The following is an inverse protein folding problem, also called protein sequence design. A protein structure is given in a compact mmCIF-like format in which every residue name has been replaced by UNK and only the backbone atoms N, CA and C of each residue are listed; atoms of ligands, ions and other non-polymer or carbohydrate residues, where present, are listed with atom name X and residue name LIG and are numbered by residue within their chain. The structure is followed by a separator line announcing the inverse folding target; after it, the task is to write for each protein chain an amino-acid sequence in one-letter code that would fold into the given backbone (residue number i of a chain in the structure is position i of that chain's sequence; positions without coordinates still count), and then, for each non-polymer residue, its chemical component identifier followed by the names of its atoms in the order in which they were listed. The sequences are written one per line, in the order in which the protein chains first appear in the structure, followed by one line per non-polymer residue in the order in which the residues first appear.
data_IF_372250670831
#
_entry.id   IF_372250670831
#
_cell.length_a   1.000
_cell.length_b   1.000
_cell.length_c   1.000
_cell.angle_alpha   90.00
_cell.angle_beta   90.00
_cell.angle_gamma   90.00
#
_symmetry.space_group_name_H-M   'P 1'
#
loop_
_entity.id
_entity.type
_entity.pdbx_description
1 polymer ?
#
# COMPACT_ATOMS: atom_id res chain seq x y z
N UNK A 1 4.92 -17.33 3.17
CA UNK A 1 5.20 -16.18 3.62
C UNK A 1 4.05 -15.78 4.71
N UNK A 2 4.69 -16.66 6.07
CA UNK A 2 3.54 -16.24 6.55
C UNK A 2 3.76 -15.68 7.97
N UNK A 3 2.90 -14.24 8.26
CA UNK A 3 3.17 -13.65 9.02
C UNK A 3 2.10 -13.99 10.00
N UNK A 4 3.26 -14.01 11.41
CA UNK A 4 2.43 -14.62 12.89
C UNK A 4 1.69 -13.11 13.27
N UNK A 5 0.63 -13.81 13.80
CA UNK A 5 -0.40 -12.99 15.14
C UNK A 5 -0.64 -12.10 15.98
N UNK A 6 -2.10 -11.88 15.65
CA UNK A 6 -3.15 -11.87 16.44
C UNK A 6 -2.75 -11.70 18.27
N UNK A 7 -2.92 -10.22 18.84
CA UNK A 7 -3.50 -10.54 19.59
C UNK A 7 -4.53 -9.24 20.76
N UNK A 8 -5.63 -9.73 21.44
CA UNK A 8 -6.67 -9.29 21.36
C UNK A 8 -6.40 -8.18 22.45
N UNK A 9 -6.62 -6.54 22.28
CA UNK A 9 -6.34 -5.45 23.48
C UNK A 9 -5.61 -4.47 23.55
N UNK A 10 -4.96 -4.06 22.05
CA UNK A 10 -4.25 -3.08 22.33
C UNK A 10 -4.91 -1.89 21.28
N UNK A 11 -4.69 -0.68 21.78
CA UNK A 11 -5.59 0.61 21.19
C UNK A 11 -4.56 0.98 19.53
N UNK A 12 -3.26 0.18 19.85
CA UNK A 12 -2.38 0.04 18.77
C UNK A 12 -2.72 -1.10 17.88
N UNK A 13 -3.80 -1.31 16.62
CA UNK A 13 -4.10 -2.45 15.61
C UNK A 13 -2.64 -2.73 14.78
N UNK A 14 -2.92 -3.44 13.93
CA UNK A 14 -1.68 -4.12 13.39
C UNK A 14 -0.48 -2.68 12.85
N UNK A 15 0.55 -3.56 13.06
CA UNK A 15 1.65 -2.90 13.33
C UNK A 15 2.26 -2.17 11.78
N UNK A 16 1.25 -3.07 10.21
CA UNK A 16 1.66 -1.89 9.39
C UNK A 16 3.18 -2.10 8.65
N UNK A 17 3.50 -3.08 9.23
CA UNK A 17 5.12 -2.94 8.75
C UNK A 17 6.13 -2.11 9.40
N UNK A 18 5.89 -2.28 10.98
CA UNK A 18 6.82 -1.60 11.85
C UNK A 18 8.06 -2.42 12.09
N UNK A 19 8.68 -1.62 11.99
CA UNK A 19 10.20 -1.73 11.82
C UNK A 19 10.44 -2.68 12.93
N UNK A 20 11.04 -4.49 12.79
CA UNK A 20 11.39 -5.25 13.58
C UNK A 20 13.43 -5.05 13.39
N UNK A 21 13.89 -4.99 14.72
CA UNK A 21 15.59 -4.65 14.40
C UNK A 21 15.81 -6.71 14.16
N UNK A 22 15.16 -7.58 14.67
CA UNK A 22 14.96 -8.68 14.47
C UNK A 22 15.08 -9.50 12.95
N UNK A 23 14.83 -8.72 11.82
CA UNK A 23 14.61 -9.18 10.53
C UNK A 23 15.64 -8.36 9.49
N UNK A 24 16.05 -10.22 8.92
CA UNK A 24 16.93 -9.30 7.79
C UNK A 24 16.18 -8.99 6.61
N UNK A 25 17.20 -7.99 5.58
CA UNK A 25 16.63 -7.48 4.78
C UNK A 25 16.56 -8.56 3.48
N UNK A 26 15.33 -8.31 2.58
CA UNK A 26 15.68 -9.13 1.65
C UNK A 26 16.53 -9.45 0.91
N UNK A 27 16.89 -7.95 0.30
CA UNK A 27 18.26 -7.42 -0.19
C UNK A 27 19.86 -8.06 -0.01
N UNK A 28 19.77 -7.60 1.58
CA UNK A 28 21.09 -8.35 2.03
C UNK A 28 21.22 -9.95 1.83
N UNK A 29 19.78 -10.34 1.91
CA UNK A 29 19.70 -11.89 1.90
C UNK A 29 20.24 -12.30 0.57
N UNK A 30 19.73 -12.13 -0.78
CA UNK A 30 19.98 -11.86 -1.48
C UNK A 30 21.39 -11.89 -2.33
N UNK A 31 22.26 -10.92 -1.37
CA UNK A 31 23.41 -10.48 -1.67
C UNK A 31 24.43 -11.47 -1.31
N UNK A 32 23.94 -11.81 0.07
CA UNK A 32 24.99 -13.27 0.59
C UNK A 32 24.61 -14.15 -0.74
N UNK A 33 24.05 -14.75 -1.09
CA UNK A 33 23.25 -15.71 -2.32
C UNK A 33 23.73 -15.61 -3.35
N UNK A 34 25.05 -14.30 -3.68
CA UNK A 34 25.55 -13.89 -4.82
C UNK A 34 24.56 -13.34 -5.88
N UNK A 35 23.53 -13.08 -5.46
CA UNK A 35 22.32 -12.34 -6.48
C UNK A 35 22.69 -10.83 -6.52
N UNK A 36 23.01 -10.04 -7.23
CA UNK A 36 22.74 -8.45 -7.36
C UNK A 36 21.67 -8.05 -7.57
N UNK A 37 20.84 -6.74 -6.78
CA UNK A 37 19.82 -6.27 -7.17
C UNK A 37 19.52 -4.84 -7.32
N UNK A 38 18.18 -4.45 -7.38
CA UNK A 38 18.03 -3.25 -7.37
C UNK A 38 16.52 -2.72 -6.91
N UNK A 39 16.88 -1.68 -5.89
CA UNK A 39 15.67 -1.02 -5.39
C UNK A 39 15.51 0.61 -6.15
N UNK A 40 14.39 0.50 -6.54
CA UNK A 40 13.81 1.88 -7.51
C UNK A 40 12.27 2.07 -6.30
N UNK A 41 13.11 3.12 -5.32
CA UNK A 41 11.55 3.74 -4.66
C UNK A 41 12.52 4.96 -4.24
N UNK A 42 11.54 5.61 -3.51
CA UNK A 42 11.84 7.17 -2.46
C UNK A 42 13.14 6.88 -1.66
N UNK A 43 13.70 7.82 -1.97
CA UNK A 43 14.83 8.11 -0.61
C UNK A 43 15.09 7.57 0.71
N UNK A 44 13.49 7.78 1.14
CA UNK A 44 14.16 7.33 2.65
C UNK A 44 13.84 5.48 2.77
N UNK A 45 13.03 4.72 1.52
CA UNK A 45 13.14 3.44 1.38
C UNK A 45 14.12 2.81 0.69
N UNK A 46 15.16 3.66 -0.05
CA UNK A 46 16.39 3.43 -1.01
C UNK A 46 17.49 3.69 0.17
N UNK A 47 17.32 4.28 0.80
CA UNK A 47 18.22 4.53 2.04
C UNK A 47 18.27 3.57 3.66
N UNK A 48 17.23 3.13 3.57
CA UNK A 48 16.59 2.04 4.81
C UNK A 48 16.99 0.73 3.79
N UNK A 49 16.32 0.36 2.92
CA UNK A 49 16.44 -0.83 2.77
C UNK A 49 17.78 -1.56 1.94
N UNK A 50 18.49 -0.53 1.22
CA UNK A 50 19.59 -0.80 0.02
C UNK A 50 20.45 -1.49 0.77
N UNK A 51 21.21 -2.94 0.16
CA UNK A 51 22.32 -3.37 0.52
C UNK A 51 23.87 -2.62 0.30
N UNK A 52 24.59 -2.99 0.26
CA UNK A 52 26.25 -2.20 -0.04
C UNK A 52 26.34 -2.63 -1.97
N UNK A 53 25.63 -4.21 -2.17
CA UNK A 53 25.91 -4.97 -3.02
C UNK A 53 24.55 -4.63 -4.10
N UNK A 54 23.63 -3.79 -3.69
CA UNK A 54 22.73 -3.34 -4.68
C UNK A 54 22.76 -2.19 -5.19
N UNK A 55 21.79 -2.12 -6.41
CA UNK A 55 21.19 -0.89 -6.93
C UNK A 55 20.80 -0.26 -6.84
N UNK A 56 20.80 1.11 -6.25
CA UNK A 56 19.45 2.07 -5.28
C UNK A 56 19.84 3.77 -6.30
N UNK A 57 17.96 3.27 -6.12
CA UNK A 57 17.73 4.47 -7.21
C UNK A 57 16.66 5.52 -6.71
N UNK A 58 16.98 6.80 -5.83
CA UNK A 58 15.82 7.40 -6.03
C UNK A 58 15.06 8.03 -6.82
N UNK A 59 13.79 7.51 -6.82
CA UNK A 59 13.15 8.33 -7.91
C UNK A 59 11.98 9.56 -6.76
N UNK A 60 11.46 9.97 -7.75
CA UNK A 60 10.37 11.09 -7.21
C UNK A 60 8.82 11.18 -7.96
N UNK A 61 8.89 10.20 -8.64
CA UNK A 61 7.48 9.91 -9.48
C UNK A 61 7.31 8.50 -9.89
N UNK A 62 6.39 7.61 -10.10
CA UNK A 62 6.05 6.69 -10.80
C UNK A 62 6.50 6.26 -12.38
N UNK A 63 6.09 7.95 -13.07
CA UNK A 63 6.93 7.79 -14.15
C UNK A 63 8.22 7.49 -14.09
N UNK A 64 9.05 7.99 -13.34
CA UNK A 64 10.77 7.55 -13.41
C UNK A 64 10.76 6.32 -13.15
N UNK A 65 9.91 5.64 -11.86
CA UNK A 65 10.02 4.15 -11.46
C UNK A 65 9.95 3.09 -12.25
N UNK A 66 9.20 3.57 -13.08
CA UNK A 66 8.72 3.02 -14.31
C UNK A 66 9.84 3.20 -15.26
N UNK A 67 10.44 4.10 -15.56
CA UNK A 67 11.80 4.22 -16.61
C UNK A 67 13.23 3.74 -15.96
N UNK A 68 13.30 3.64 -14.79
CA UNK A 68 14.16 3.15 -14.39
C UNK A 68 14.39 1.71 -14.34
N UNK A 69 12.86 1.19 -13.79
CA UNK A 69 12.76 -0.26 -13.49
C UNK A 69 12.97 -1.07 -15.06
N UNK A 70 12.76 -0.42 -16.33
CA UNK A 70 12.50 -0.79 -17.26
C UNK A 70 13.81 -0.67 -18.06
N UNK A 71 14.89 -0.06 -17.56
CA UNK A 71 16.27 0.12 -17.68
C UNK A 71 17.09 -0.86 -17.09
N UNK A 72 16.91 -1.30 -15.60
CA UNK A 72 17.13 -2.47 -15.14
C UNK A 72 16.61 -3.83 -15.58
N UNK A 73 15.56 -4.14 -15.88
CA UNK A 73 14.98 -4.90 -16.28
C UNK A 73 15.86 -5.42 -17.77
N UNK A 74 17.18 -4.22 -18.30
CA UNK A 74 17.70 -4.93 -19.45
C UNK A 74 19.06 -5.13 -18.80
N UNK A 75 19.52 -5.01 -17.85
CA UNK A 75 20.35 -5.06 -17.30
C UNK A 75 21.01 -6.35 -16.86
N UNK A 76 21.43 -7.50 -17.60
CA UNK A 76 21.75 -8.70 -17.42
C UNK A 76 22.70 -9.60 -16.07
N UNK A 77 23.25 -8.16 -15.40
CA UNK A 77 23.86 -8.54 -14.51
C UNK A 77 22.81 -8.53 -12.94
N UNK A 78 21.01 -8.15 -13.36
CA UNK A 78 20.43 -7.57 -11.96
C UNK A 78 19.55 -8.99 -12.14
N UNK A 79 19.52 -9.76 -10.59
CA UNK A 79 18.96 -10.88 -10.71
C UNK A 79 17.09 -10.53 -10.10
N UNK A 80 17.46 -9.38 -8.81
CA UNK A 80 16.17 -9.35 -8.53
C UNK A 80 15.44 -7.62 -8.45
N UNK A 81 14.80 -7.09 -8.98
CA UNK A 81 14.24 -5.50 -9.09
C UNK A 81 13.06 -5.20 -8.01
N UNK A 82 13.55 -4.26 -7.34
CA UNK A 82 12.13 -3.78 -6.36
C UNK A 82 11.94 -2.68 -6.92
N UNK A 83 10.64 -2.34 -7.45
CA UNK A 83 10.24 -0.96 -7.51
C UNK A 83 8.54 -1.12 -6.73
N UNK A 84 8.20 0.43 -6.70
CA UNK A 84 7.08 1.34 -5.83
C UNK A 84 6.37 2.49 -6.84
N UNK A 85 4.82 1.95 -7.14
CA UNK A 85 4.65 3.32 -7.51
C UNK A 85 3.63 4.14 -6.47
N UNK A 86 3.64 4.90 -5.90
CA UNK A 86 3.37 5.63 -4.98
C UNK A 86 2.41 6.36 -5.09
N UNK A 87 1.73 6.49 -6.53
CA UNK A 87 0.64 7.68 -6.43
C UNK A 87 -0.77 7.45 -5.95
N UNK A 88 -1.42 6.30 -5.90
CA UNK A 88 -1.88 5.28 -4.66
C UNK A 88 -2.02 5.60 -3.15
N UNK A 89 -1.01 5.15 -2.92
CA UNK A 89 -0.68 6.01 -1.54
C UNK A 89 -0.86 7.33 -1.34
N UNK A 90 -0.12 8.22 -2.14
CA UNK A 90 0.11 9.65 -2.04
C UNK A 90 -1.93 10.29 -1.91
N UNK A 91 -2.75 9.24 -2.71
CA UNK A 91 -4.05 10.21 -2.86
C UNK A 91 -4.79 9.59 -1.52
N UNK A 92 -4.40 8.49 -1.02
CA UNK A 92 -4.66 8.72 0.02
C UNK A 92 -5.03 9.22 1.60
N UNK A 93 -3.44 9.05 1.63
CA UNK A 93 -2.77 10.56 2.42
C UNK A 93 -3.07 11.93 2.54
N UNK A 94 -3.71 12.15 1.03
CA UNK A 94 -3.95 13.40 0.72
C UNK A 94 -5.99 13.50 1.41
N UNK A 95 -6.19 12.49 0.69
CA UNK A 95 -7.49 12.29 1.43
C UNK A 95 -8.04 12.32 3.08
N UNK A 96 -7.01 11.61 3.15
CA UNK A 96 -6.70 11.44 4.78
C UNK A 96 -6.35 13.54 5.42
N UNK A 97 -5.69 13.88 5.09
CA UNK A 97 -5.62 15.31 5.45
C UNK A 97 -6.87 16.49 5.39
N UNK A 98 -7.27 15.96 3.95
CA UNK A 98 -8.62 16.65 3.93
C UNK A 98 -9.57 16.64 4.73
N UNK A 99 -9.60 17.74 5.53
CA UNK A 99 -11.23 17.62 6.64
C UNK A 99 -12.74 16.97 6.06
N UNK A 100 -12.73 17.92 4.97
CA UNK A 100 -13.98 17.90 3.95
C UNK A 100 -14.41 16.49 3.45
N UNK A 101 -13.46 15.72 2.61
CA UNK A 101 -13.32 14.53 2.13
C UNK A 101 -13.32 13.15 3.38
N UNK A 102 -12.57 13.64 4.38
CA UNK A 102 -12.71 12.53 5.24
C UNK A 102 -14.03 13.03 6.31
N UNK A 103 -14.75 14.03 6.47
CA UNK A 103 -15.83 13.29 6.93
C UNK A 103 -17.24 13.60 6.29
N UNK A 104 -16.80 13.63 4.64
CA UNK A 104 -17.58 12.55 4.07
C UNK A 104 -17.81 11.39 3.46
N UNK A 105 -16.26 10.69 3.68
CA UNK A 105 -15.88 9.34 3.74
C UNK A 105 -16.86 8.75 4.92
N UNK A 106 -16.21 9.44 6.28
CA UNK A 106 -16.80 9.10 7.61
C UNK A 106 -18.27 8.88 7.66
N UNK A 107 -19.57 9.97 7.09
CA UNK A 107 -20.74 10.16 7.19
C UNK A 107 -21.17 9.07 6.29
N UNK A 108 -20.69 8.56 5.31
CA UNK A 108 -20.84 7.22 4.02
C UNK A 108 -20.83 6.07 5.15
N UNK A 109 -19.44 5.65 5.71
CA UNK A 109 -19.34 4.96 6.28
C UNK A 109 -20.70 4.52 7.52
N UNK A 110 -20.72 5.74 7.97
CA UNK A 110 -21.93 5.38 9.61
C UNK A 110 -22.82 5.36 8.60
N UNK A 111 -23.60 5.53 7.59
CA UNK A 111 -24.81 5.50 7.01
C UNK A 111 -24.75 3.89 6.67
N UNK A 112 -23.55 3.55 6.14
CA UNK A 112 -23.64 1.68 5.81
C UNK A 112 -23.90 1.51 7.27
N UNK A 113 -23.15 1.42 8.29
CA UNK A 113 -22.86 0.93 9.16
C UNK A 113 -24.32 0.55 10.25
N UNK A 114 -25.34 1.95 9.63
CA UNK A 114 -26.37 2.41 10.71
C UNK A 114 -27.56 1.95 10.06
N UNK A 115 -27.77 1.46 8.90
CA UNK A 115 -28.59 1.42 7.70
C UNK A 115 -29.08 -0.11 8.54
N UNK A 116 -29.79 -0.34 9.09
CA UNK A 116 -30.63 -1.74 9.57
C UNK A 116 -31.77 -2.10 8.13
N UNK A 117 -31.33 -2.10 6.81
CA UNK A 117 -32.28 -2.83 6.18
C UNK A 117 -31.75 -3.95 5.11
N UNK A 118 -32.65 -5.52 5.78
CA UNK A 118 -32.38 -6.44 4.98
C UNK A 118 -31.94 -6.68 3.55
N UNK A 119 -30.51 -6.67 3.29
CA UNK A 119 -30.48 -7.02 1.80
C UNK A 119 -29.53 -8.57 2.23
N UNK A 120 -29.80 -9.27 1.82
CA UNK A 120 -29.45 -10.76 1.47
C UNK A 120 -28.61 -10.35 -0.08
N UNK A 121 -27.60 -9.33 -0.38
CA UNK A 121 -26.78 -9.49 -1.24
C UNK A 121 -25.73 -8.47 -0.92
N UNK A 122 -24.42 -8.95 -0.06
CA UNK A 122 -22.87 -8.41 -0.24
C UNK A 122 -22.93 -8.64 -1.19
N UNK A 123 -23.05 -7.39 -2.61
CA UNK A 123 -22.07 -6.90 -3.13
C UNK A 123 -21.81 -5.80 -2.88
N UNK A 124 -20.12 -6.07 -2.78
CA UNK A 124 -19.17 -4.90 -2.02
C UNK A 124 -19.27 -3.68 -1.69
N UNK A 125 -18.95 -3.04 -0.99
CA UNK A 125 -18.67 -1.83 -0.36
C UNK A 125 -18.93 -0.85 -1.56
N UNK A 126 -19.85 -0.27 -2.27
CA UNK A 126 -19.37 0.22 -3.58
C UNK A 126 -19.37 1.99 -2.85
N UNK A 127 -18.71 1.83 -2.04
CA UNK A 127 -17.95 3.45 -2.30
C UNK A 127 -17.68 3.48 -3.48
N UNK A 128 -18.51 4.74 -3.92
CA UNK A 128 -18.56 5.39 -5.52
C UNK A 128 -17.15 5.57 -5.65
N UNK A 129 -16.53 5.15 -6.96
CA UNK A 129 -14.87 5.05 -7.14
C UNK A 129 -14.88 6.29 -7.53
N UNK A 130 -14.34 7.52 -7.11
CA UNK A 130 -14.44 8.68 -7.58
C UNK A 130 -13.69 8.68 -9.02
N UNK A 131 -13.68 9.96 -9.65
CA UNK A 131 -13.54 9.97 -11.11
C UNK A 131 -11.61 9.73 -10.92
N UNK A 132 -11.39 10.44 -9.99
CA UNK A 132 -9.72 10.71 -9.45
C UNK A 132 -9.53 9.39 -9.38
N UNK A 133 -9.84 8.23 -8.26
CA UNK A 133 -9.37 6.96 -8.35
C UNK A 133 -9.38 6.11 -9.74
N UNK A 134 -10.35 6.17 -10.01
CA UNK A 134 -10.32 5.66 -11.47
C UNK A 134 -9.30 6.07 -12.46
N UNK A 135 -8.80 7.04 -12.69
CA UNK A 135 -8.17 7.42 -13.04
C UNK A 135 -6.12 7.09 -12.65
N UNK A 136 -6.29 7.14 -11.50
CA UNK A 136 -5.16 7.04 -10.66
C UNK A 136 -5.04 5.28 -11.21
N UNK A 137 -5.86 4.48 -10.71
CA UNK A 137 -6.16 3.33 -11.36
C UNK A 137 -6.09 2.89 -12.51
N UNK A 138 -6.29 3.70 -13.41
CA UNK A 138 -6.20 3.05 -15.11
C UNK A 138 -4.71 3.73 -14.93
N UNK A 139 -3.85 4.51 -14.75
CA UNK A 139 -2.48 5.02 -14.78
C UNK A 139 -1.58 4.11 -14.35
N UNK A 140 -1.89 3.70 -13.01
CA UNK A 140 -1.33 2.32 -12.72
C UNK A 140 -1.37 1.11 -13.15
N UNK A 141 -2.50 0.50 -13.59
CA UNK A 141 -2.21 -0.59 -14.91
C UNK A 141 -1.45 -0.46 -15.64
N UNK A 142 -1.58 1.01 -16.69
CA UNK A 142 -0.83 1.26 -17.54
C UNK A 142 0.81 0.95 -17.26
N UNK A 143 1.27 1.57 -16.33
CA UNK A 143 2.35 1.63 -15.68
C UNK A 143 2.83 -0.15 -15.69
N UNK A 144 2.18 -0.79 -15.35
CA UNK A 144 2.36 -2.19 -14.73
C UNK A 144 2.70 -3.32 -15.91
N UNK A 145 1.72 -2.32 -16.77
CA UNK A 145 1.25 -3.18 -18.60
C UNK A 145 2.75 -2.92 -19.14
N UNK A 146 3.46 -1.64 -19.10
CA UNK A 146 4.58 -1.24 -19.25
C UNK A 146 5.41 -2.19 -19.12
N UNK A 147 5.71 -1.96 -17.68
CA UNK A 147 6.61 -2.53 -16.90
C UNK A 147 6.73 -4.34 -17.31
N UNK A 148 5.77 -4.89 -17.62
CA UNK A 148 5.04 -6.55 -18.09
C UNK A 148 6.08 -6.90 -19.33
N UNK A 149 5.33 -5.47 -20.16
CA UNK A 149 5.70 -5.57 -21.53
C UNK A 149 7.48 -5.48 -21.73
N UNK A 150 7.94 -4.85 -21.08
CA UNK A 150 9.49 -4.53 -21.29
C UNK A 150 9.97 -6.39 -20.27
N UNK A 151 9.60 -6.92 -19.81
CA UNK A 151 10.29 -8.12 -18.62
C UNK A 151 10.46 -9.08 -20.33
N UNK A 152 11.90 -9.75 -19.90
CA UNK A 152 12.82 -10.93 -20.77
C UNK A 152 11.59 -11.93 -20.69
N UNK A 153 11.61 -12.91 -20.87
CA UNK A 153 10.74 -14.11 -21.16
C UNK A 153 11.67 -14.99 -20.11
N UNK A 154 10.68 -15.74 -19.09
CA UNK A 154 10.96 -16.20 -17.80
C UNK A 154 11.27 -15.77 -16.72
N UNK A 155 10.77 -14.38 -16.65
CA UNK A 155 11.03 -13.16 -16.02
C UNK A 155 9.86 -13.80 -14.98
N UNK A 156 9.64 -13.04 -13.83
CA UNK A 156 8.84 -13.62 -12.72
C UNK A 156 8.62 -12.55 -12.14
N UNK A 157 7.50 -11.73 -12.31
CA UNK A 157 6.15 -10.55 -11.76
C UNK A 157 5.36 -10.66 -10.60
N UNK A 158 6.11 -10.13 -9.47
CA UNK A 158 5.15 -9.88 -8.41
C UNK A 158 4.77 -8.76 -8.03
N UNK A 159 3.33 -8.66 -7.39
CA UNK A 159 2.84 -6.99 -7.55
C UNK A 159 2.18 -7.73 -6.36
N UNK A 160 2.09 -6.37 -5.61
CA UNK A 160 1.69 -6.55 -3.97
C UNK A 160 1.56 -5.29 -3.87
N UNK A 161 0.01 -5.18 -2.94
CA UNK A 161 -0.62 -3.65 -2.49
C UNK A 161 -0.21 -3.47 -1.12
N UNK A 162 0.13 -4.50 -0.88
CA UNK A 162 0.78 -4.57 0.71
C UNK A 162 -0.83 -4.26 1.73
N UNK A 163 -1.37 -3.01 2.15
CA UNK A 163 -2.21 -2.96 2.89
C UNK A 163 -3.00 -1.85 1.93
N UNK A 164 -4.69 -2.02 3.01
CA UNK A 164 -5.43 -1.09 2.05
C UNK A 164 -5.64 0.26 2.33
N UNK A 165 -6.70 1.00 2.64
CA UNK A 165 -6.27 2.26 2.83
C UNK A 165 -6.32 2.96 4.44
N UNK A 166 -4.73 2.72 4.80
CA UNK A 166 -4.00 2.67 6.15
C UNK A 166 -4.13 4.38 6.73
N UNK A 167 -3.92 5.08 5.88
CA UNK A 167 -4.30 6.49 5.61
C UNK A 167 -5.40 7.22 6.70
N UNK A 168 -6.68 6.71 6.42
CA UNK A 168 -7.81 6.76 7.13
C UNK A 168 -7.98 6.63 8.30
N UNK A 169 -7.23 5.00 8.69
CA UNK A 169 -7.12 4.47 9.76
C UNK A 169 -6.34 4.97 10.52
N UNK A 170 -5.01 5.45 10.01
CA UNK A 170 -3.99 6.44 10.72
C UNK A 170 -4.64 7.87 11.29
N UNK A 171 -5.23 8.57 10.45
CA UNK A 171 -5.55 10.01 11.20
C UNK A 171 -6.95 9.21 12.03
N UNK A 172 -7.36 8.66 12.08
CA UNK A 172 -8.80 8.25 13.09
C UNK A 172 -8.02 8.09 14.19
N UNK A 173 -7.18 6.92 14.14
CA UNK A 173 -6.28 6.88 15.84
C UNK A 173 -5.84 7.96 16.02
N UNK A 174 -5.28 8.86 15.56
CA UNK A 174 -4.72 10.78 16.12
C UNK A 174 -5.72 10.69 16.49
N UNK A 175 -6.79 11.35 15.74
CA UNK A 175 -8.54 12.00 16.06
C UNK A 175 -8.82 11.43 17.74
N UNK A 176 -8.54 9.85 17.74
CA UNK A 176 -9.21 9.57 18.82
C UNK A 176 -7.85 10.17 20.42
N UNK A 177 -6.83 9.96 20.08
CA UNK A 177 -5.72 10.28 20.96
C UNK A 177 -5.92 11.88 21.25
N UNK A 178 -6.06 12.75 19.99
CA UNK A 178 -5.77 14.16 20.54
C UNK A 178 -6.73 14.78 20.79
N UNK A 179 -8.24 14.21 21.46
CA UNK A 179 -9.48 14.71 21.90
C UNK A 179 -10.07 15.82 21.02
N UNK A 180 -9.77 16.02 19.53
CA UNK A 180 -9.85 16.94 18.74
C UNK A 180 -11.61 17.22 18.70
N UNK A 181 -12.03 18.55 19.01
CA UNK A 181 -13.59 18.63 18.65
C UNK A 181 -14.18 17.91 17.10
N UNK A 182 -14.74 16.82 17.59
CA UNK A 182 -14.96 16.23 16.48
C UNK A 182 -17.08 16.46 16.30
N UNK A 183 -17.16 16.45 14.94
CA UNK A 183 -18.82 16.53 14.90
C UNK A 183 -19.75 15.54 15.28
N UNK A 184 -18.97 14.26 15.69
CA UNK A 184 -19.01 13.04 15.33
C UNK A 184 -18.70 11.90 17.03
N UNK A 185 -19.33 11.48 17.53
CA UNK A 185 -19.18 10.81 18.67
C UNK A 185 -18.67 9.85 18.61
N UNK A 186 -17.39 9.93 19.82
CA UNK A 186 -16.01 8.97 20.11
C UNK A 186 -16.67 7.59 19.56
N UNK A 187 -17.91 7.06 19.95
CA UNK A 187 -18.36 5.49 19.97
C UNK A 187 -18.52 5.44 18.35
N UNK A 188 -19.12 6.41 17.46
CA UNK A 188 -19.45 6.16 16.25
C UNK A 188 -18.07 6.36 15.43
N UNK A 189 -17.23 7.12 15.93
CA UNK A 189 -15.70 6.74 15.03
C UNK A 189 -14.91 5.59 15.56
N UNK A 190 -15.12 4.59 16.65
CA UNK A 190 -15.20 3.17 16.82
C UNK A 190 -15.20 2.58 15.95
N UNK A 191 -16.34 2.54 15.52
CA UNK A 191 -17.17 1.69 14.68
C UNK A 191 -16.48 1.52 13.14
N UNK A 192 -16.40 2.85 13.09
CA UNK A 192 -16.25 3.12 11.18
C UNK A 192 -14.32 2.55 11.39
N UNK A 193 -14.27 2.97 12.62
CA UNK A 193 -12.52 2.66 12.82
C UNK A 193 -12.08 0.98 12.64
N UNK A 194 -13.27 0.29 13.51
CA UNK A 194 -13.15 -1.22 13.54
C UNK A 194 -13.23 -1.32 12.14
N UNK A 195 -14.44 -1.23 11.11
CA UNK A 195 -14.48 -1.50 9.37
C UNK A 195 -13.40 -1.16 9.02
N UNK A 196 -12.84 -0.18 8.88
CA UNK A 196 -11.97 0.86 8.08
C UNK A 196 -10.44 -0.25 8.46
N UNK A 197 -10.16 -0.57 9.55
CA UNK A 197 -8.96 -1.14 9.76
C UNK A 197 -9.26 -2.63 9.31
N UNK A 198 -10.29 -3.60 9.39
CA UNK A 198 -10.08 -4.93 8.34
C UNK A 198 -10.21 -5.14 7.49
N UNK A 199 -10.87 -3.74 6.80
CA UNK A 199 -10.63 -3.58 5.31
C UNK A 199 -8.90 -3.40 5.14
N UNK A 200 -8.30 -2.39 5.55
CA UNK A 200 -6.87 -2.33 5.31
C UNK A 200 -6.34 -3.04 5.59
N UNK A 201 -6.58 -4.62 6.74
CA UNK A 201 -5.60 -5.49 6.39
C UNK A 201 -5.52 -6.68 5.73
N UNK A 202 -6.38 -6.22 4.22
CA UNK A 202 -6.60 -7.17 3.43
C UNK A 202 -5.69 -6.68 2.41
N UNK A 203 -4.59 -7.53 2.11
CA UNK A 203 -3.17 -7.40 1.26
C UNK A 203 -3.46 -8.32 -0.18
N UNK A 204 -3.55 -7.72 -1.53
CA UNK A 204 -3.00 -8.18 -2.65
C UNK A 204 -2.14 -8.81 -3.24
N UNK A 205 -1.72 -10.18 -3.57
CA UNK A 205 -0.60 -10.38 -4.33
C UNK A 205 -0.95 -10.88 -5.51
N UNK A 206 -0.42 -10.47 -6.29
CA UNK A 206 -0.43 -11.14 -7.71
C UNK A 206 0.86 -11.80 -8.15
N UNK A 207 0.82 -12.37 -9.00
CA UNK A 207 1.74 -13.57 -9.53
C UNK A 207 1.60 -14.08 -11.07
N UNK A 208 2.81 -13.51 -11.36
CA UNK A 208 3.30 -14.16 -12.83
C UNK A 208 4.27 -14.58 -13.87
N UNK A 209 4.16 -14.92 -14.48
CA UNK A 209 5.57 -15.40 -15.28
C UNK A 209 5.30 -14.77 -16.40
N UNK A 210 6.63 -14.32 -17.09
CA UNK A 210 6.48 -14.09 -18.64
C UNK A 210 6.91 -15.13 -19.16
N UNK A 211 6.18 -15.07 -20.43
CA UNK A 211 6.05 -16.29 -21.44
C UNK A 211 6.74 -15.63 -22.51
#
# INVERSE_FOLDING_TARGET
VVFPDFFPGSLLGPDFGSPSFTRKKILSTLAECGKTSSIIDDISIVKRYSSESSNAFAVCSDDEALMKAKKEVKNDRTHFIWTQFSELNSFYENQAEDEEKLNGKLAEMLSLLTCEKKSVNKKGIHCGMTTELKDIITRLNGRIRGLYAALPTNTMLIICTGHGDTAIVRKLRKMLLDQSETNMSRESILKVLEELQAQAEVALCFLGLKD
#
